data_IF_985514879393
#
_entry.id   IF_985514879393
#
_cell.length_a   1.000
_cell.length_b   1.000
_cell.length_c   1.000
_cell.angle_alpha   90.00
_cell.angle_beta   90.00
_cell.angle_gamma   90.00
#
_symmetry.space_group_name_H-M   'P 1'
#
loop_
_entity.id
_entity.type
_entity.pdbx_description
1 polymer ?
#
# COMPACT_ATOMS: atom_id res chain seq x y z
N UNK A 1 2.42 -8.15 -20.74
CA UNK A 1 3.19 -7.73 -20.27
C UNK A 1 2.61 -6.08 -19.95
N UNK A 2 1.82 -5.57 -20.61
CA UNK A 2 1.25 -4.39 -20.55
C UNK A 2 0.45 -3.78 -19.45
N UNK A 3 -0.89 -5.02 -19.06
CA UNK A 3 -1.59 -5.02 -17.59
C UNK A 3 -0.61 -4.43 -16.67
N UNK A 4 -0.15 -5.54 -16.22
CA UNK A 4 0.80 -5.89 -14.84
C UNK A 4 1.93 -4.27 -14.70
N UNK A 5 2.31 -3.45 -16.12
CA UNK A 5 3.18 -2.36 -16.01
C UNK A 5 2.08 -1.21 -15.65
N UNK A 6 0.84 -1.63 -16.15
CA UNK A 6 -0.63 -0.43 -15.94
C UNK A 6 -0.74 -0.22 -14.49
N UNK A 7 -1.25 -1.35 -14.26
CA UNK A 7 -1.61 -1.72 -12.51
C UNK A 7 -0.07 -1.11 -11.38
N UNK A 8 0.88 -1.43 -12.07
CA UNK A 8 1.98 -0.70 -11.16
C UNK A 8 2.32 0.70 -11.05
N UNK A 9 1.79 1.09 -12.57
CA UNK A 9 1.63 2.89 -12.54
C UNK A 9 0.32 3.08 -11.89
N UNK A 10 -0.76 2.75 -11.52
CA UNK A 10 -1.64 3.03 -10.81
C UNK A 10 -1.75 2.88 -9.05
N UNK A 11 -0.82 1.88 -8.59
CA UNK A 11 -0.13 1.95 -7.57
C UNK A 11 0.23 2.99 -7.24
N UNK A 12 1.47 3.12 -7.68
CA UNK A 12 2.52 4.62 -7.79
C UNK A 12 1.83 5.99 -7.74
N UNK A 13 0.79 5.85 -8.84
CA UNK A 13 0.06 7.10 -8.50
C UNK A 13 -0.55 7.41 -7.47
N UNK A 14 -1.73 6.17 -6.97
CA UNK A 14 -2.53 6.45 -5.55
C UNK A 14 -0.97 6.62 -4.13
N UNK A 15 -0.13 5.80 -4.25
CA UNK A 15 1.05 5.90 -3.33
C UNK A 15 1.26 7.79 -3.34
N UNK A 16 1.68 8.67 -4.53
CA UNK A 16 2.04 10.03 -4.85
C UNK A 16 1.02 10.85 -4.37
N UNK A 17 -0.12 10.24 -4.48
CA UNK A 17 -1.57 10.85 -4.07
C UNK A 17 -2.07 10.72 -2.67
N UNK A 18 -1.51 9.60 -2.07
CA UNK A 18 -1.46 9.50 -0.53
C UNK A 18 -0.70 10.37 0.49
N UNK A 19 0.89 10.73 -0.39
CA UNK A 19 1.52 10.94 0.19
C UNK A 19 1.82 12.92 0.05
N UNK A 20 1.16 13.21 -0.60
CA UNK A 20 0.12 14.61 -0.96
C UNK A 20 -0.51 14.77 0.29
N UNK A 21 -1.67 13.88 0.18
CA UNK A 21 -2.75 14.46 1.02
C UNK A 21 -2.24 14.10 2.76
N UNK A 22 -1.05 13.13 2.55
CA UNK A 22 -0.27 13.48 3.89
C UNK A 22 0.45 14.27 4.45
N UNK A 23 1.28 14.69 3.41
CA UNK A 23 1.80 16.50 3.18
C UNK A 23 0.75 17.31 3.80
N UNK A 24 -0.49 17.95 3.39
CA UNK A 24 -1.14 18.82 3.78
C UNK A 24 -1.92 18.76 5.14
N UNK A 25 -1.69 16.96 5.37
CA UNK A 25 -2.47 16.82 6.55
C UNK A 25 -1.47 17.29 7.70
N UNK A 26 -0.17 17.19 7.44
CA UNK A 26 0.79 17.43 8.12
C UNK A 26 1.23 19.17 8.19
N UNK A 27 0.54 19.54 7.27
CA UNK A 27 0.86 21.25 7.03
C UNK A 27 -0.30 21.86 8.24
N UNK A 28 -1.47 21.16 8.06
CA UNK A 28 -2.32 21.96 9.09
C UNK A 28 -2.18 21.44 10.07
N UNK A 29 -1.11 20.02 10.86
CA UNK A 29 -1.72 19.66 12.04
C UNK A 29 -0.43 20.66 12.87
N UNK A 30 0.47 21.17 11.68
CA UNK A 30 1.87 21.65 11.92
C UNK A 30 2.66 20.84 12.83
N UNK A 31 2.65 19.17 12.36
CA UNK A 31 3.53 18.05 12.80
C UNK A 31 3.55 17.06 11.49
N UNK A 32 4.44 16.50 11.50
CA UNK A 32 4.65 15.19 10.38
C UNK A 32 3.42 14.49 10.88
N UNK A 33 2.40 14.24 10.16
CA UNK A 33 1.49 12.82 10.30
C UNK A 33 1.73 12.40 9.04
N UNK A 34 1.56 11.15 8.60
CA UNK A 34 1.23 10.12 8.22
C UNK A 34 0.76 8.92 8.87
N UNK A 35 -0.63 8.60 7.79
CA UNK A 35 -1.63 8.19 7.56
C UNK A 35 -1.34 6.43 7.56
N UNK A 36 -1.41 5.33 8.16
CA UNK A 36 -1.04 3.78 8.69
C UNK A 36 -1.88 3.07 7.12
N UNK A 37 -1.59 2.45 6.12
CA UNK A 37 -2.28 2.08 4.93
C UNK A 37 -3.50 1.16 5.57
N UNK A 38 -3.35 1.15 6.76
CA UNK A 38 -4.82 0.68 7.42
C UNK A 38 -6.34 1.47 7.57
N UNK A 39 -5.59 2.62 7.65
CA UNK A 39 -6.78 3.85 7.72
C UNK A 39 -6.85 4.39 6.55
N UNK A 40 -5.62 4.55 5.71
CA UNK A 40 -6.01 4.77 4.15
C UNK A 40 -6.91 3.89 3.32
N UNK A 41 -6.49 2.85 4.15
CA UNK A 41 -7.72 1.50 3.32
C UNK A 41 -9.10 1.62 3.45
N UNK A 42 -9.19 1.44 5.04
CA UNK A 42 -10.30 1.67 5.96
C UNK A 42 -11.37 3.19 4.92
N UNK A 43 -10.68 4.10 4.88
CA UNK A 43 -10.96 5.59 4.17
C UNK A 43 -11.56 5.22 2.45
N UNK A 44 -10.88 4.49 1.90
CA UNK A 44 -11.16 3.84 0.43
C UNK A 44 -12.41 2.86 0.18
N UNK A 45 -12.22 2.22 1.96
CA UNK A 45 -13.25 1.25 1.77
C UNK A 45 -13.35 0.02 2.91
N UNK A 46 -13.38 0.71 4.18
CA UNK A 46 -13.83 -0.12 5.04
C UNK A 46 -14.41 -1.33 5.73
N UNK A 47 -15.51 -1.70 4.68
CA UNK A 47 -15.67 -3.16 5.17
C UNK A 47 -14.99 -4.13 4.15
N UNK A 48 -14.31 -4.05 3.07
CA UNK A 48 -12.96 -4.56 2.21
C UNK A 48 -11.98 -5.08 3.60
N UNK A 49 -12.02 -3.66 4.01
CA UNK A 49 -10.50 -3.74 5.52
C UNK A 49 -10.60 -4.62 6.45
N UNK A 50 -11.50 -4.18 6.88
CA UNK A 50 -12.68 -5.29 8.18
C UNK A 50 -12.88 -6.88 7.54
N UNK A 51 -12.94 -7.07 6.45
CA UNK A 51 -13.28 -8.39 6.26
C UNK A 51 -11.59 -9.05 5.83
N UNK A 52 -10.89 -8.29 5.77
CA UNK A 52 -9.48 -8.55 5.71
C UNK A 52 -9.30 -9.11 7.21
N UNK A 53 -8.94 -7.94 7.82
CA UNK A 53 -8.21 -8.04 9.00
C UNK A 53 -8.84 -9.26 9.97
N UNK A 54 -10.24 -9.45 9.94
CA UNK A 54 -10.55 -10.48 10.26
C UNK A 54 -10.24 -12.05 9.93
N UNK A 55 -10.03 -11.85 8.18
CA UNK A 55 -9.25 -13.01 7.88
C UNK A 55 -7.99 -13.20 8.27
N UNK A 56 -7.20 -12.11 8.29
CA UNK A 56 -5.97 -12.56 8.99
C UNK A 56 -5.84 -13.20 10.80
N UNK A 57 -7.20 -12.59 11.00
CA UNK A 57 -7.06 -13.27 12.54
C UNK A 57 -7.58 -14.58 13.03
N UNK A 58 -8.71 -15.17 11.62
CA UNK A 58 -8.83 -16.33 12.30
C UNK A 58 -8.23 -17.29 11.15
N UNK A 59 -8.11 -17.14 10.00
CA UNK A 59 -8.17 -17.66 8.72
C UNK A 59 -6.79 -17.75 8.25
N UNK A 60 -5.82 -16.58 8.32
CA UNK A 60 -3.90 -16.58 8.05
C UNK A 60 -3.13 -17.52 8.91
N UNK A 61 -2.24 -18.51 7.89
CA UNK A 61 -1.28 -18.91 8.49
C UNK A 61 -0.44 -17.82 9.73
N UNK A 62 -0.40 -18.94 11.06
CA UNK A 62 0.07 -18.79 12.28
C UNK A 62 1.97 -17.17 11.95
N UNK A 63 2.19 -17.88 10.83
CA UNK A 63 3.78 -16.56 10.23
C UNK A 63 3.39 -15.86 9.88
N UNK A 64 2.65 -15.50 8.95
CA UNK A 64 1.91 -14.27 8.23
C UNK A 64 1.41 -13.24 8.91
N UNK A 65 0.97 -13.83 10.17
CA UNK A 65 0.18 -12.52 11.31
C UNK A 65 0.47 -11.23 11.75
N UNK A 66 1.40 -12.09 11.96
CA UNK A 66 2.84 -10.72 12.32
C UNK A 66 3.39 -10.04 11.12
N UNK A 67 3.75 -10.33 10.10
CA UNK A 67 4.14 -9.35 8.88
C UNK A 67 2.89 -8.76 8.22
N UNK A 68 1.78 -9.16 8.74
CA UNK A 68 0.37 -8.57 7.87
C UNK A 68 -0.34 -7.27 9.09
N UNK A 69 0.26 -7.66 10.04
CA UNK A 69 -0.10 -6.60 11.13
C UNK A 69 1.05 -5.41 10.52
N UNK A 70 2.40 -5.56 10.49
CA UNK A 70 3.65 -4.87 10.30
C UNK A 70 2.89 -3.73 8.77
N UNK A 71 2.70 -4.28 7.73
CA UNK A 71 2.22 -4.07 6.73
C UNK A 71 1.16 -3.31 6.96
N UNK A 72 0.05 -3.19 7.66
CA UNK A 72 -1.13 -2.12 7.96
C UNK A 72 -0.83 -0.90 8.75
N UNK A 73 0.71 -1.18 9.74
CA UNK A 73 1.07 0.09 10.43
C UNK A 73 1.96 0.99 9.55
N UNK A 74 2.66 0.13 8.91
CA UNK A 74 3.16 1.24 7.90
C UNK A 74 2.13 2.38 7.22
N UNK A 75 3.49 3.23 6.61
CA UNK A 75 2.31 4.31 5.88
C UNK A 75 2.24 3.94 4.70
N UNK A 76 0.62 4.39 4.21
CA UNK A 76 0.37 4.08 3.04
C UNK A 76 1.15 4.76 1.58
N UNK A 77 1.09 5.45 1.36
CA UNK A 77 2.24 5.92 0.50
C UNK A 77 3.51 5.02 0.17
N UNK A 78 4.17 4.48 1.32
CA UNK A 78 5.17 3.17 1.60
C UNK A 78 4.82 2.07 0.54
N UNK A 79 3.74 1.14 1.68
CA UNK A 79 2.95 0.21 1.25
C UNK A 79 2.73 0.02 -0.54
N UNK A 80 2.03 0.70 -1.02
CA UNK A 80 1.74 1.09 -2.59
C UNK A 80 2.70 1.94 -3.39
N UNK A 81 3.73 2.14 -3.13
CA UNK A 81 4.89 2.76 -3.75
C UNK A 81 5.75 1.65 -3.98
N UNK A 82 5.92 0.76 -2.54
CA UNK A 82 6.46 -0.36 -3.02
C UNK A 82 5.67 -1.62 -3.92
N UNK A 83 4.73 -2.02 -3.63
CA UNK A 83 4.17 -2.95 -4.51
C UNK A 83 4.35 -2.19 -6.14
N UNK A 84 3.78 -1.01 -6.22
CA UNK A 84 3.80 -0.58 -7.40
C UNK A 84 5.14 -0.37 -8.40
N UNK A 85 6.38 0.16 -7.57
CA UNK A 85 7.45 -0.31 -8.16
C UNK A 85 8.12 -1.94 -8.11
N UNK A 86 7.44 -3.03 -7.36
CA UNK A 86 7.95 -4.08 -7.87
C UNK A 86 6.76 -4.55 -9.19
N UNK A 87 5.80 -3.73 -9.15
CA UNK A 87 4.71 -4.84 -10.42
C UNK A 87 5.35 -3.85 -11.79
N UNK A 88 6.09 -2.71 -11.49
CA UNK A 88 6.44 -2.12 -13.01
C UNK A 88 8.00 -2.66 -13.38
N UNK A 89 9.15 -2.67 -12.17
CA UNK A 89 10.33 -2.76 -12.20
C UNK A 89 10.95 -4.39 -11.96
N UNK A 90 10.15 -4.75 -11.59
CA UNK A 90 10.46 -6.60 -11.77
C UNK A 90 10.06 -7.18 -13.45
N UNK A 91 9.58 -6.72 -13.54
CA UNK A 91 8.90 -6.47 -15.08
C UNK A 91 10.15 -6.02 -16.05
N UNK A 92 10.36 -4.72 -15.77
CA UNK A 92 10.97 -4.29 -16.14
C UNK A 92 12.46 -5.15 -17.03
N UNK A 93 13.20 -5.33 -15.13
CA UNK A 93 13.92 -6.48 -14.82
C UNK A 93 14.09 -7.65 -15.88
N UNK A 94 13.20 -8.25 -16.02
CA UNK A 94 12.68 -9.72 -16.65
C UNK A 94 13.04 -9.44 -18.55
N UNK A 95 12.62 -7.99 -18.77
CA UNK A 95 12.36 -7.96 -19.92
C UNK A 95 13.90 -7.68 -20.34
N UNK A 96 15.28 -7.61 -19.89
CA UNK A 96 16.53 -7.34 -20.30
C UNK A 96 17.14 -8.24 -20.07
N UNK A 97 17.06 -9.82 -19.46
CA UNK A 97 17.83 -10.96 -19.79
C UNK A 97 17.06 -11.72 -20.97
N UNK A 98 16.17 -11.35 -21.70
CA UNK A 98 16.02 -11.84 -23.30
C UNK A 98 16.83 -10.81 -24.29
#
# INVERSE_FOLDING_TARGET
MVVFRLIGLLFIIAALMALGSDALLSLEAGEVTMRSFSEFWALVHEGSRDAFVSWIGSGAPEGLKGPMGEVMAFPAWGVLGIIGIVLAGLLALLRRGD
#
